data_IF_130685120661
#
_entry.id   IF_130685120661
#
_cell.length_a   1.000
_cell.length_b   1.000
_cell.length_c   1.000
_cell.angle_alpha   90.00
_cell.angle_beta   90.00
_cell.angle_gamma   90.00
#
_symmetry.space_group_name_H-M   'P 1'
#
loop_
_entity.id
_entity.type
_entity.pdbx_description
1 polymer ?
#
# COMPACT_ATOMS: atom_id res chain seq x y z
N UNK A 1 -9.26 -14.32 -6.09
CA UNK A 1 -8.31 -13.70 -5.01
C UNK A 1 -8.89 -12.97 -3.92
N UNK A 2 -8.38 -12.85 -2.96
CA UNK A 2 -9.43 -12.44 -1.74
C UNK A 2 -9.07 -10.72 -1.70
N UNK A 3 -10.07 -9.85 -2.17
CA UNK A 3 -9.72 -8.56 -2.03
C UNK A 3 -9.59 -7.96 -0.43
N UNK A 4 -9.62 -8.89 0.28
CA UNK A 4 -9.30 -8.51 2.32
C UNK A 4 -8.11 -8.35 2.27
N UNK A 5 -7.60 -7.33 2.75
CA UNK A 5 -6.52 -7.07 3.34
C UNK A 5 -7.05 -7.30 4.91
N UNK A 6 -6.27 -7.68 6.33
CA UNK A 6 -6.79 -8.11 7.55
C UNK A 6 -6.60 -6.81 8.05
N UNK A 7 -7.57 -5.96 8.75
CA UNK A 7 -6.78 -5.05 9.75
C UNK A 7 -5.79 -5.13 10.77
N UNK A 8 -4.90 -4.32 10.41
CA UNK A 8 -4.31 -4.26 11.61
C UNK A 8 -4.40 -3.29 12.63
N UNK A 9 -4.38 -3.90 13.97
CA UNK A 9 -4.59 -3.44 15.61
C UNK A 9 -3.80 -2.25 15.77
N UNK A 10 -2.45 -1.69 14.88
CA UNK A 10 -1.66 -1.09 15.41
C UNK A 10 -1.91 0.38 14.54
N UNK A 11 -3.00 0.18 13.62
CA UNK A 11 -3.41 1.61 13.04
C UNK A 11 -4.58 2.06 13.09
N UNK A 12 -5.13 3.18 13.23
CA UNK A 12 -6.33 3.36 12.91
C UNK A 12 -6.50 4.05 11.72
N UNK A 13 -7.61 3.28 10.58
CA UNK A 13 -7.83 4.02 9.32
C UNK A 13 -8.55 5.48 10.01
N UNK A 14 -9.09 5.82 10.51
CA UNK A 14 -9.66 7.27 11.06
C UNK A 14 -8.98 8.33 10.61
N UNK A 15 -8.04 7.96 11.11
CA UNK A 15 -6.63 8.98 11.28
C UNK A 15 -6.16 9.30 9.56
N UNK A 16 -5.86 8.11 8.93
CA UNK A 16 -5.83 8.02 7.57
C UNK A 16 -6.63 8.84 6.58
N UNK A 17 -7.70 8.39 7.01
CA UNK A 17 -9.42 9.16 6.27
C UNK A 17 -9.13 10.98 6.88
N UNK A 18 -9.21 10.91 8.11
CA UNK A 18 -8.84 12.75 7.95
C UNK A 18 -7.76 13.35 8.15
N UNK A 19 -6.90 12.85 7.63
CA UNK A 19 -5.39 13.05 6.99
C UNK A 19 -4.73 13.37 6.07
N UNK A 20 -5.47 12.46 5.06
CA UNK A 20 -5.24 12.35 3.51
C UNK A 20 -6.50 12.73 2.77
N UNK A 21 -7.80 12.46 3.41
CA UNK A 21 -9.25 12.35 2.69
C UNK A 21 -9.19 11.60 1.89
N UNK A 22 -10.38 11.63 1.12
CA UNK A 22 -10.70 10.42 -0.09
C UNK A 22 -9.01 10.32 -1.44
N UNK A 23 -8.13 9.84 -0.61
CA UNK A 23 -6.86 9.07 -1.41
C UNK A 23 -7.18 8.08 -1.83
N UNK A 24 -6.13 7.15 -2.95
CA UNK A 24 -6.21 6.13 -3.07
C UNK A 24 -5.16 5.46 -2.67
N UNK A 25 -5.68 4.63 -1.97
CA UNK A 25 -4.88 3.66 -0.92
C UNK A 25 -4.26 2.31 -1.26
N UNK A 26 -3.62 1.84 -1.66
CA UNK A 26 -2.81 0.88 -1.68
C UNK A 26 -3.98 -0.43 -1.02
N UNK A 27 -3.82 -0.39 0.80
CA UNK A 27 -4.42 -0.90 1.63
C UNK A 27 -5.75 -0.01 1.48
N UNK A 28 -7.11 -0.38 1.31
CA UNK A 28 -8.01 0.27 1.83
C UNK A 28 -8.76 0.03 2.63
N UNK A 29 -8.37 -1.18 3.95
CA UNK A 29 -8.67 -1.69 5.21
C UNK A 29 -7.97 -0.58 6.14
N UNK A 30 -6.55 -1.04 5.93
CA UNK A 30 -6.13 0.02 6.97
C UNK A 30 -5.78 1.55 6.61
N UNK A 31 -6.20 2.20 5.44
CA UNK A 31 -5.62 3.40 5.13
C UNK A 31 -4.39 3.41 4.87
N UNK A 32 -3.27 2.71 4.52
CA UNK A 32 -1.96 2.67 4.61
C UNK A 32 -1.65 2.44 2.57
N UNK A 33 -0.49 2.76 2.71
CA UNK A 33 0.50 2.59 1.35
C UNK A 33 -0.38 4.00 0.62
N UNK A 34 -0.65 5.18 0.57
CA UNK A 34 -1.07 6.55 -0.37
C UNK A 34 -0.53 6.18 -1.84
N UNK A 35 -1.15 5.95 -3.02
CA UNK A 35 -1.13 5.88 -4.38
C UNK A 35 -1.61 6.91 -5.26
N UNK A 36 -1.92 8.25 -4.49
CA UNK A 36 -2.43 9.37 -4.95
C UNK A 36 -1.59 10.24 -5.96
N UNK A 37 -0.28 9.81 -5.54
CA UNK A 37 1.09 10.79 -6.20
C UNK A 37 2.18 10.07 -6.58
N UNK A 38 2.77 10.40 -7.23
CA UNK A 38 4.44 9.91 -7.66
C UNK A 38 4.77 9.28 -6.67
N UNK A 39 5.47 10.44 -5.12
CA UNK A 39 5.71 10.10 -4.55
C UNK A 39 5.53 9.22 -2.91
N UNK A 40 4.31 9.13 -2.97
CA UNK A 40 3.84 8.29 -2.46
C UNK A 40 3.87 7.05 -3.26
N UNK A 41 3.36 6.74 -4.16
CA UNK A 41 3.30 5.35 -5.08
C UNK A 41 5.06 5.04 -4.89
N UNK A 42 6.14 5.88 -5.13
CA UNK A 42 7.67 5.14 -4.80
C UNK A 42 8.13 4.99 -2.92
N UNK A 43 7.39 5.56 -1.90
CA UNK A 43 7.38 5.69 -0.70
C UNK A 43 6.58 3.74 -0.65
N UNK A 44 5.53 4.23 -1.04
CA UNK A 44 4.35 3.01 -0.62
C UNK A 44 5.57 1.45 -1.19
N UNK A 45 5.82 1.35 -2.14
CA UNK A 45 6.64 1.01 -2.83
C UNK A 45 7.58 0.60 -1.85
N UNK A 46 8.31 1.11 -1.25
CA UNK A 46 9.59 0.30 -0.32
C UNK A 46 9.03 0.36 0.86
N UNK A 47 8.50 1.09 1.47
CA UNK A 47 7.67 0.36 2.55
C UNK A 47 6.72 -0.99 2.64
N UNK A 48 6.30 -1.20 1.91
CA UNK A 48 5.73 -2.91 1.64
C UNK A 48 7.13 -3.96 1.37
N UNK A 49 7.78 -3.35 0.76
CA UNK A 49 9.20 -4.13 0.98
C UNK A 49 10.22 -4.06 2.01
N UNK A 50 10.02 -3.52 2.68
CA UNK A 50 10.80 -3.90 4.32
C UNK A 50 10.23 -4.89 5.05
N UNK A 51 10.79 -5.36 5.63
CA UNK A 51 10.13 -6.73 6.21
C UNK A 51 9.26 -6.57 7.34
N UNK A 52 9.64 -5.57 8.66
CA UNK A 52 9.18 -5.45 9.52
C UNK A 52 7.78 -5.01 9.04
N UNK A 53 6.96 -4.18 7.95
CA UNK A 53 6.36 -4.18 7.44
C UNK A 53 5.53 -5.15 6.57
N UNK A 54 6.04 -5.94 5.91
CA UNK A 54 5.63 -7.27 5.65
C UNK A 54 4.74 -8.35 6.24
N UNK A 55 5.99 -8.37 7.37
CA UNK A 55 5.53 -9.29 8.44
C UNK A 55 4.13 -9.01 9.03
N UNK A 56 3.49 -7.85 8.71
CA UNK A 56 2.37 -7.15 9.12
C UNK A 56 0.82 -7.32 8.54
N UNK A 57 1.42 -8.88 7.16
CA UNK A 57 0.56 -8.83 6.31
C UNK A 57 0.25 -10.72 6.46
N UNK A 58 -0.15 -11.57 5.67
CA UNK A 58 0.02 -12.26 5.16
C UNK A 58 0.55 -12.18 3.39
N UNK A 59 1.10 -13.60 3.47
CA UNK A 59 1.81 -12.99 2.24
C UNK A 59 0.85 -12.71 0.79
N UNK A 60 -0.19 -13.11 1.19
CA UNK A 60 -1.31 -12.95 -0.28
C UNK A 60 -2.07 -11.87 -0.39
N UNK A 61 -1.73 -11.14 0.59
CA UNK A 61 -2.08 -9.16 1.14
C UNK A 61 -0.97 -8.61 0.85
N UNK A 62 0.55 -8.95 1.07
CA UNK A 62 1.84 -8.31 0.75
C UNK A 62 1.67 -8.71 -1.10
N UNK A 63 0.91 -9.31 -1.51
CA UNK A 63 1.56 -9.27 -3.08
C UNK A 63 0.10 -8.85 -3.70
N UNK A 64 -1.21 -8.59 -2.94
CA UNK A 64 -2.03 -7.61 -3.54
C UNK A 64 -2.17 -6.37 -3.30
N UNK A 65 -1.19 -5.67 -1.89
CA UNK A 65 -0.89 -4.28 -1.92
C UNK A 65 0.11 -4.21 -2.91
N UNK A 66 1.18 -4.86 -3.18
CA UNK A 66 2.49 -4.72 -4.08
C UNK A 66 1.46 -4.26 -5.46
N UNK A 67 0.35 -5.39 -6.03
CA UNK A 67 -0.26 -5.55 -7.27
C UNK A 67 -1.09 -4.42 -7.44
N UNK A 68 -1.38 -3.34 -6.27
CA UNK A 68 -2.32 -2.44 -6.22
C UNK A 68 -1.13 -1.31 -6.33
N UNK A 69 -0.07 -0.95 -6.12
CA UNK A 69 1.17 0.02 -5.98
C UNK A 69 1.44 -0.20 -7.28
N UNK A 70 2.16 -1.41 -8.07
CA UNK A 70 2.29 -1.88 -9.33
C UNK A 70 1.50 -1.48 -10.41
N UNK A 71 -0.06 -1.08 -10.36
CA UNK A 71 -1.13 -0.47 -11.05
C UNK A 71 -1.06 1.44 -10.78
N UNK A 72 -0.81 1.63 -9.89
CA UNK A 72 -0.34 3.12 -9.44
C UNK A 72 1.48 3.81 -10.07
N UNK A 73 1.88 3.12 -10.13
CA UNK A 73 3.33 3.28 -10.97
C UNK A 73 3.32 3.08 -12.17
N UNK A 74 2.28 2.10 -13.01
CA UNK A 74 2.29 2.22 -14.46
C UNK A 74 1.03 4.00 -14.60
N UNK A 75 0.46 4.06 -14.16
CA UNK A 75 -0.15 5.10 -13.73
C UNK A 75 0.08 6.45 -14.06
N UNK A 76 1.12 6.65 -13.14
CA UNK A 76 2.12 7.47 -12.78
C UNK A 76 3.55 7.35 -13.56
N UNK A 77 3.50 6.86 -14.78
CA UNK A 77 4.76 6.25 -15.06
C UNK A 77 5.97 6.41 -14.40
N UNK A 78 5.60 5.68 -13.41
CA UNK A 78 7.17 5.49 -12.03
C UNK A 78 7.69 3.95 -12.42
N UNK A 79 9.11 3.93 -13.21
CA UNK A 79 9.49 2.78 -12.34
C UNK A 79 10.25 2.34 -11.55
N UNK A 80 9.21 1.27 -11.14
CA UNK A 80 9.57 0.68 -9.76
C UNK A 80 10.12 -1.02 -9.71
N UNK A 81 11.29 -1.13 -9.33
CA UNK A 81 12.14 -2.22 -9.61
C UNK A 81 11.61 -3.54 -8.49
N UNK A 82 10.99 -4.61 -8.80
CA UNK A 82 10.88 -5.84 -7.80
C UNK A 82 12.00 -6.28 -7.90
N UNK A 83 13.10 -5.95 -7.55
CA UNK A 83 14.09 -6.90 -6.89
C UNK A 83 14.16 -7.26 -5.82
N UNK A 84 13.42 -8.72 -5.51
CA UNK A 84 13.44 -9.10 -4.12
C UNK A 84 13.30 -10.48 -4.01
#
# INVERSE_FOLDING_TARGET
MSNHISRRDDVNPRDGEREHGDVTFADPTNKKYPIDSEEHVRAAWSYINKQANADKYDADEVETIKGRIKRAAKKYDIEISDDH
#
